data_IF_397719643709
#
_entry.id   IF_397719643709
#
_cell.length_a   1.000
_cell.length_b   1.000
_cell.length_c   1.000
_cell.angle_alpha   90.00
_cell.angle_beta   90.00
_cell.angle_gamma   90.00
#
_symmetry.space_group_name_H-M   'P 1'
#
loop_
_entity.id
_entity.type
_entity.pdbx_description
1 polymer ?
#
# COMPACT_ATOMS: atom_id res chain seq x y z
N UNK A 1 -22.63 19.14 18.64
CA UNK A 1 -22.69 19.07 17.23
C UNK A 1 -21.48 17.57 17.24
N UNK A 2 -22.40 16.76 17.03
CA UNK A 2 -21.58 15.14 17.34
C UNK A 2 -21.67 15.15 15.61
N UNK A 3 -20.18 14.48 14.92
CA UNK A 3 -19.89 13.86 14.04
C UNK A 3 -21.12 12.88 13.22
N UNK A 4 -22.25 13.04 12.94
CA UNK A 4 -22.50 11.66 12.27
C UNK A 4 -21.23 11.18 11.52
N UNK A 5 -20.38 10.27 11.66
CA UNK A 5 -19.74 9.74 11.28
C UNK A 5 -20.63 8.41 10.42
N UNK A 6 -20.66 8.64 9.20
CA UNK A 6 -21.07 7.85 8.23
C UNK A 6 -20.46 6.64 8.36
N UNK A 7 -21.53 5.68 9.55
CA UNK A 7 -20.76 4.17 9.40
C UNK A 7 -20.79 3.10 8.35
N UNK A 8 -21.17 3.67 7.27
CA UNK A 8 -21.97 2.44 6.26
C UNK A 8 -20.93 2.38 4.92
N UNK A 9 -20.13 3.01 4.44
CA UNK A 9 -19.25 2.40 3.34
C UNK A 9 -17.74 2.43 3.47
N UNK A 10 -16.88 1.48 3.37
CA UNK A 10 -16.04 1.23 2.30
C UNK A 10 -15.88 1.59 0.85
N UNK A 11 -14.52 2.47 0.63
CA UNK A 11 -14.68 3.39 -0.61
C UNK A 11 -14.23 1.96 -1.82
N UNK A 12 -13.88 1.35 -1.02
CA UNK A 12 -13.09 0.09 -1.93
C UNK A 12 -14.84 -0.97 -2.80
N UNK A 13 -14.77 -1.29 -4.43
CA UNK A 13 -15.68 -2.30 -4.35
C UNK A 13 -15.36 -3.52 -3.52
N UNK A 14 -16.61 -3.96 -2.73
CA UNK A 14 -16.32 -5.22 -2.25
C UNK A 14 -16.29 -6.56 -3.34
N UNK A 15 -16.95 -6.34 -4.39
CA UNK A 15 -16.66 -7.27 -5.38
C UNK A 15 -15.15 -7.65 -5.62
N UNK A 16 -14.41 -6.62 -6.12
CA UNK A 16 -13.10 -6.36 -6.47
C UNK A 16 -12.44 -6.81 -5.08
N UNK A 17 -12.85 -6.80 -3.80
CA UNK A 17 -12.33 -7.25 -2.97
C UNK A 17 -12.17 -8.43 -2.74
N UNK A 18 -13.60 -8.98 -2.99
CA UNK A 18 -13.65 -10.26 -2.71
C UNK A 18 -13.02 -11.44 -3.78
N UNK A 19 -12.72 -11.14 -4.94
CA UNK A 19 -12.10 -11.49 -6.08
C UNK A 19 -10.68 -11.45 -6.25
N UNK A 20 -9.94 -10.78 -5.34
CA UNK A 20 -8.42 -10.43 -5.25
C UNK A 20 -8.64 -11.64 -3.99
N UNK A 21 -8.74 -11.75 -3.11
CA UNK A 21 -8.86 -12.67 -1.75
C UNK A 21 -8.90 -13.86 -2.41
N UNK A 22 -10.20 -14.12 -3.34
CA UNK A 22 -10.47 -15.37 -3.78
C UNK A 22 -9.34 -15.78 -4.67
N UNK A 23 -8.54 -15.23 -5.05
CA UNK A 23 -7.52 -15.34 -6.41
C UNK A 23 -6.81 -16.37 -5.65
N UNK A 24 -6.28 -16.43 -4.43
CA UNK A 24 -5.27 -17.04 -3.53
C UNK A 24 -5.65 -18.80 -3.66
N UNK A 25 -4.82 -19.62 -3.61
CA UNK A 25 -5.09 -20.71 -3.50
C UNK A 25 -5.39 -21.09 -1.96
N UNK A 26 -7.23 -21.81 -2.06
CA UNK A 26 -7.42 -22.49 -0.77
C UNK A 26 -8.57 -21.63 -0.23
N UNK A 27 -8.86 -20.39 -0.76
CA UNK A 27 -9.94 -19.90 -0.13
C UNK A 27 -11.58 -20.20 -0.99
N UNK A 28 -12.21 -20.91 0.04
CA UNK A 28 -12.73 -21.34 -0.55
C UNK A 28 -14.85 -20.50 0.03
N UNK A 29 -14.54 -19.83 0.98
CA UNK A 29 -15.53 -19.16 1.39
C UNK A 29 -15.27 -17.74 2.77
N UNK A 30 -15.66 -16.31 2.21
CA UNK A 30 -15.21 -15.26 2.75
C UNK A 30 -16.52 -14.66 3.10
N UNK A 31 -17.04 -14.60 4.91
CA UNK A 31 -17.64 -14.00 5.28
C UNK A 31 -17.61 -12.22 5.21
N UNK A 32 -18.98 -11.84 5.10
CA UNK A 32 -18.96 -10.11 4.46
C UNK A 32 -18.49 -9.27 5.97
N UNK A 33 -18.11 -9.94 7.14
CA UNK A 33 -16.99 -9.16 8.01
C UNK A 33 -15.63 -9.10 7.44
N UNK A 34 -15.31 -10.24 7.61
CA UNK A 34 -14.10 -10.72 6.87
C UNK A 34 -13.82 -9.26 5.93
N UNK A 35 -14.56 -9.34 4.54
CA UNK A 35 -14.46 -8.48 3.52
C UNK A 35 -14.51 -7.34 3.68
N UNK A 36 -15.34 -6.59 4.68
CA UNK A 36 -15.63 -5.54 4.99
C UNK A 36 -13.87 -4.97 5.78
N UNK A 37 -13.63 -5.57 6.64
CA UNK A 37 -12.40 -5.43 7.81
C UNK A 37 -11.52 -5.23 6.51
N UNK A 38 -11.40 -6.36 5.38
CA UNK A 38 -10.34 -6.71 4.27
C UNK A 38 -10.23 -5.08 3.41
N UNK A 39 -11.29 -4.55 3.00
CA UNK A 39 -11.61 -3.37 2.60
C UNK A 39 -11.11 -2.41 2.85
N UNK A 40 -11.42 -1.98 4.34
CA UNK A 40 -11.16 -0.98 5.39
C UNK A 40 -9.71 -0.78 5.52
N UNK A 41 -9.47 -2.51 5.92
CA UNK A 41 -7.99 -2.12 6.31
C UNK A 41 -6.90 -1.92 4.94
N UNK A 42 -7.12 -1.95 3.46
CA UNK A 42 -6.53 -1.90 2.65
C UNK A 42 -6.98 -0.17 2.22
N UNK A 43 -7.92 0.13 2.33
CA UNK A 43 -7.64 1.70 1.96
C UNK A 43 -7.04 2.41 3.30
N UNK A 44 -7.20 1.78 4.32
CA UNK A 44 -5.86 2.76 5.46
C UNK A 44 -4.30 2.32 5.13
N UNK A 45 -4.19 1.14 4.27
CA UNK A 45 -2.75 0.26 3.87
C UNK A 45 -2.28 1.50 3.08
N UNK A 46 -2.89 1.88 1.91
CA UNK A 46 -2.79 3.01 1.15
C UNK A 46 -2.55 3.96 1.60
N UNK A 47 -3.31 4.85 2.54
CA UNK A 47 -3.25 5.97 3.39
C UNK A 47 -1.65 5.87 3.65
N UNK A 48 -1.38 5.20 4.49
CA UNK A 48 -0.36 4.28 5.14
C UNK A 48 0.88 4.63 4.38
N UNK A 49 0.91 4.10 3.59
CA UNK A 49 1.69 4.08 2.33
C UNK A 49 2.17 5.00 1.66
N UNK A 50 1.13 6.15 1.21
CA UNK A 50 1.55 7.43 0.70
C UNK A 50 2.09 8.15 1.83
N UNK A 51 1.96 8.31 3.01
CA UNK A 51 2.09 9.29 3.86
C UNK A 51 3.64 8.79 4.12
N UNK A 52 3.84 7.52 4.73
CA UNK A 52 5.16 6.87 4.85
C UNK A 52 6.01 6.93 3.65
N UNK A 53 5.65 7.56 2.57
CA UNK A 53 6.61 7.41 1.12
C UNK A 53 7.12 8.81 1.10
N UNK A 54 6.09 9.69 1.32
CA UNK A 54 6.00 11.14 1.49
C UNK A 54 7.23 11.80 2.38
N UNK A 55 6.75 10.78 3.87
CA UNK A 55 7.30 11.10 4.76
C UNK A 55 9.38 11.28 4.85
N UNK A 56 9.54 9.55 4.70
CA UNK A 56 10.63 9.37 4.54
C UNK A 56 11.58 9.15 3.17
N UNK A 57 10.39 9.50 1.94
CA UNK A 57 11.04 9.70 0.72
C UNK A 57 11.59 11.15 0.56
N UNK A 58 11.24 12.46 1.55
CA UNK A 58 11.42 13.76 1.61
C UNK A 58 13.11 14.03 2.42
N UNK A 59 13.84 13.23 2.95
CA UNK A 59 15.43 13.36 3.28
C UNK A 59 15.25 15.22 4.08
N UNK A 60 14.10 15.46 4.85
CA UNK A 60 14.11 17.01 5.44
C UNK A 60 13.53 17.80 3.99
N UNK A 61 13.09 18.02 3.15
CA UNK A 61 12.94 18.38 2.37
C UNK A 61 11.43 18.93 2.25
N UNK A 62 10.69 19.78 1.63
CA UNK A 62 8.96 19.68 1.39
C UNK A 62 8.86 19.05 0.19
N UNK A 63 8.61 17.89 0.32
CA UNK A 63 8.63 16.55 -0.83
C UNK A 63 6.72 16.98 -0.97
N UNK A 64 6.39 17.54 -2.13
CA UNK A 64 5.18 18.26 -2.34
C UNK A 64 4.42 16.73 -3.38
N UNK A 65 4.99 16.15 -4.03
CA UNK A 65 5.33 15.11 -4.86
C UNK A 65 5.88 13.92 -4.92
N UNK A 66 4.58 12.76 -4.69
CA UNK A 66 5.24 11.37 -5.04
C UNK A 66 5.73 10.64 -5.58
N UNK A 67 6.79 10.58 -6.06
CA UNK A 67 7.64 9.46 -6.51
C UNK A 67 8.02 8.42 -7.03
N UNK A 68 7.86 7.06 -7.86
CA UNK A 68 8.49 5.55 -7.74
C UNK A 68 9.37 5.55 -6.93
N UNK A 69 10.51 6.60 -7.14
CA UNK A 69 11.37 6.45 -6.37
C UNK A 69 11.64 6.53 -4.67
N UNK A 70 10.74 7.39 -3.97
CA UNK A 70 9.84 7.45 -2.29
C UNK A 70 9.43 5.54 -2.12
N UNK A 71 8.70 5.43 -2.77
CA UNK A 71 8.00 4.35 -2.56
C UNK A 71 8.94 3.17 -2.87
N UNK A 72 9.62 2.45 -3.77
CA UNK A 72 10.94 1.75 -3.90
C UNK A 72 11.75 2.17 -2.36
N UNK A 73 11.98 3.22 -2.52
CA UNK A 73 12.83 3.79 -1.02
C UNK A 73 12.18 2.87 0.11
N UNK A 74 10.73 2.86 0.35
CA UNK A 74 9.74 2.90 1.81
C UNK A 74 10.26 1.66 1.87
N UNK A 75 10.17 0.61 0.66
CA UNK A 75 9.68 -0.59 0.57
C UNK A 75 11.24 -1.16 1.16
N UNK A 76 12.03 -0.85 0.45
CA UNK A 76 13.47 -1.77 0.90
C UNK A 76 13.74 -0.97 2.77
N UNK A 77 13.54 0.29 2.98
CA UNK A 77 14.38 0.55 4.00
C UNK A 77 13.10 0.34 5.44
N UNK A 78 12.02 -0.31 5.17
CA UNK A 78 11.40 -0.70 6.83
C UNK A 78 10.24 -1.93 6.30
N UNK A 79 10.19 -2.80 7.20
CA UNK A 79 10.28 -4.25 7.35
C UNK A 79 9.11 -4.64 7.28
N UNK A 80 7.80 -3.32 7.57
CA UNK A 80 6.85 -3.62 7.59
C UNK A 80 6.08 -3.93 5.79
N UNK A 81 6.77 -3.05 4.56
CA UNK A 81 6.54 -3.23 3.53
C UNK A 81 7.49 -4.16 2.86
N UNK A 82 8.16 -5.31 3.13
CA UNK A 82 8.86 -5.81 2.21
C UNK A 82 8.28 -7.12 1.71
N UNK A 83 7.02 -7.45 2.30
CA UNK A 83 6.33 -8.15 1.12
C UNK A 83 5.92 -7.55 -0.46
N UNK A 84 5.87 -5.86 -0.39
CA UNK A 84 6.26 -5.52 -1.63
C UNK A 84 7.53 -5.43 -2.58
N UNK A 85 8.36 -5.90 -1.99
CA UNK A 85 9.64 -6.08 -2.60
C UNK A 85 10.08 -6.77 -4.04
N UNK A 86 8.87 -7.43 -4.30
CA UNK A 86 8.93 -7.83 -5.86
C UNK A 86 8.15 -7.27 -7.03
N UNK A 87 7.16 -6.27 -6.24
CA UNK A 87 6.61 -5.22 -7.02
C UNK A 87 7.08 -3.91 -7.09
N UNK A 88 8.22 -3.52 -6.37
CA UNK A 88 9.21 -2.36 -6.17
C UNK A 88 10.30 -2.41 -6.64
N UNK A 89 10.88 -3.37 -7.75
CA UNK A 89 12.04 -3.70 -7.79
C UNK A 89 12.80 -2.44 -7.96
N UNK A 90 14.21 -2.98 -7.37
CA UNK A 90 15.70 -1.76 -6.77
C UNK A 90 16.45 -1.50 -8.54
N UNK A 91 15.95 -0.08 -8.23
CA UNK A 91 16.80 0.23 -9.66
C UNK A 91 18.23 0.41 -9.05
N UNK A 92 18.90 -0.99 -9.24
CA UNK A 92 20.53 -0.81 -9.30
C UNK A 92 21.10 -0.23 -10.53
N UNK A 93 21.17 1.13 -10.72
CA UNK A 93 22.47 1.20 -11.52
C UNK A 93 23.70 0.56 -11.38
N UNK A 94 23.94 -0.31 -12.38
CA UNK A 94 25.43 -0.88 -12.95
C UNK A 94 25.86 0.27 -13.53
N UNK A 95 26.94 0.87 -12.60
CA UNK A 95 28.07 1.78 -13.46
C UNK A 95 28.74 0.89 -13.61
N UNK A 96 28.67 0.32 -15.09
CA UNK A 96 29.77 -0.25 -16.00
C UNK A 96 30.66 0.83 -15.95
N UNK A 97 31.53 0.74 -15.36
CA UNK A 97 32.82 1.70 -15.28
C UNK A 97 33.73 1.12 -16.69
N UNK A 98 33.69 2.33 -17.27
CA UNK A 98 34.23 2.26 -18.46
C UNK A 98 35.70 2.71 -18.39
N UNK A 99 36.58 1.48 -18.02
CA UNK A 99 38.29 1.75 -17.99
C UNK A 99 38.58 2.12 -19.48
#
# INVERSE_FOLDING_TARGET
MEEVRNHKSVLLPLSRVKLIMKSSPGVSYIGLDALYVMAKSTEMFVQCMAQHSLLEGANGGDVKNLSYGNLAQLVQNNKSFQFLAGLYPHRVNLVFGVS
#
